data_IF_614141783486
#
_entry.id   IF_614141783486
#
_cell.length_a   1.000
_cell.length_b   1.000
_cell.length_c   1.000
_cell.angle_alpha   90.00
_cell.angle_beta   90.00
_cell.angle_gamma   90.00
#
_symmetry.space_group_name_H-M   'P 1'
#
loop_
_entity.id
_entity.type
_entity.pdbx_description
1 polymer ?
#
# COMPACT_ATOMS: atom_id res chain seq x y z
N UNK A 1 7.65 -23.34 44.54
CA UNK A 1 7.65 -24.26 43.61
C UNK A 1 7.96 -23.27 42.09
N UNK A 2 8.80 -23.98 42.07
CA UNK A 2 10.10 -23.56 40.56
C UNK A 2 9.02 -23.83 39.47
N UNK A 3 8.37 -23.22 38.32
CA UNK A 3 7.56 -23.16 37.15
C UNK A 3 9.04 -23.30 36.72
N UNK A 4 9.47 -24.84 36.09
CA UNK A 4 10.22 -25.04 35.06
C UNK A 4 9.87 -24.42 33.76
N UNK A 5 10.38 -23.15 32.88
CA UNK A 5 10.39 -22.48 31.82
C UNK A 5 10.58 -23.56 31.02
N UNK A 6 9.27 -24.14 30.73
CA UNK A 6 9.44 -25.04 29.29
C UNK A 6 10.05 -23.84 28.26
N UNK A 7 11.08 -24.35 27.47
CA UNK A 7 11.09 -23.78 26.19
C UNK A 7 10.19 -23.52 25.19
N UNK A 8 9.61 -22.51 24.83
CA UNK A 8 8.48 -22.51 24.31
C UNK A 8 9.24 -22.95 22.51
N UNK A 9 8.62 -23.69 21.89
CA UNK A 9 8.94 -24.54 20.67
C UNK A 9 8.86 -23.69 19.27
N UNK A 10 10.16 -23.47 19.00
CA UNK A 10 10.56 -22.19 18.21
C UNK A 10 10.40 -23.26 16.47
N UNK A 11 9.24 -22.17 15.99
CA UNK A 11 9.04 -22.37 14.65
C UNK A 11 10.21 -22.22 13.81
N UNK A 12 10.37 -23.22 13.16
CA UNK A 12 11.13 -24.18 12.23
C UNK A 12 11.04 -23.36 11.21
N UNK A 13 11.52 -21.67 10.71
CA UNK A 13 11.13 -20.91 9.82
C UNK A 13 12.68 -21.20 8.44
N UNK A 14 11.83 -20.91 7.12
CA UNK A 14 13.30 -20.74 6.29
C UNK A 14 13.77 -20.13 5.93
N UNK A 15 15.31 -19.69 5.73
CA UNK A 15 16.53 -18.93 5.78
C UNK A 15 15.56 -17.93 4.57
N UNK A 16 15.03 -17.77 3.66
CA UNK A 16 14.32 -16.97 3.03
C UNK A 16 13.17 -16.30 3.66
N UNK A 17 12.48 -16.57 4.38
CA UNK A 17 11.00 -16.42 5.40
C UNK A 17 12.19 -15.53 6.49
N UNK A 18 13.51 -15.92 6.96
CA UNK A 18 14.01 -15.03 8.13
C UNK A 18 14.36 -13.97 7.55
N UNK A 19 15.12 -13.54 6.61
CA UNK A 19 15.73 -12.75 5.35
C UNK A 19 14.63 -11.57 5.23
N UNK A 20 13.35 -12.35 4.77
CA UNK A 20 12.32 -11.25 4.69
C UNK A 20 11.99 -10.55 5.91
N UNK A 21 11.83 -11.21 7.18
CA UNK A 21 11.40 -10.70 8.55
C UNK A 21 12.18 -9.35 8.69
N UNK A 22 13.61 -9.76 8.58
CA UNK A 22 14.72 -9.01 8.87
C UNK A 22 14.50 -7.82 7.52
N UNK A 23 14.09 -7.94 6.54
CA UNK A 23 14.12 -6.98 5.41
C UNK A 23 12.82 -6.27 5.97
N UNK A 24 11.54 -6.27 6.09
CA UNK A 24 10.50 -6.12 6.74
C UNK A 24 10.55 -5.32 8.03
N UNK A 25 11.43 -5.67 9.12
CA UNK A 25 11.81 -4.89 10.26
C UNK A 25 13.38 -3.88 9.90
N UNK A 26 13.75 -3.73 9.13
CA UNK A 26 14.91 -2.85 8.57
C UNK A 26 13.90 -1.44 8.04
N UNK A 27 13.79 -0.15 8.93
CA UNK A 27 13.27 0.99 8.90
C UNK A 27 11.93 0.97 9.32
N UNK A 28 11.32 -0.05 9.88
CA UNK A 28 9.92 -0.20 10.93
C UNK A 28 10.45 -0.86 12.40
N UNK A 29 11.31 -0.41 12.89
CA UNK A 29 11.68 -1.37 14.03
C UNK A 29 11.11 -0.79 15.34
N UNK A 30 10.32 0.31 15.57
CA UNK A 30 9.95 0.81 16.55
C UNK A 30 8.65 0.56 16.70
N UNK A 31 7.60 0.50 15.13
CA UNK A 31 6.37 0.20 15.01
C UNK A 31 6.16 -1.75 15.47
N UNK A 32 7.19 -2.62 14.95
CA UNK A 32 7.29 -3.86 15.93
C UNK A 32 7.62 -4.29 16.95
N UNK A 33 8.76 -3.14 17.44
CA UNK A 33 9.32 -3.32 18.81
C UNK A 33 7.72 -2.89 19.49
N UNK A 34 6.96 -1.89 19.34
CA UNK A 34 5.76 -1.32 20.39
C UNK A 34 4.59 -2.72 20.09
N UNK A 35 4.55 -2.99 19.33
CA UNK A 35 3.58 -4.17 18.90
C UNK A 35 3.74 -5.51 19.74
N UNK A 36 5.83 -5.91 19.51
CA UNK A 36 5.82 -6.90 20.18
C UNK A 36 5.87 -6.47 21.70
N UNK A 37 5.52 -4.90 22.38
CA UNK A 37 6.02 -5.10 24.15
C UNK A 37 6.98 -5.14 24.55
N UNK A 38 8.43 -5.00 23.10
CA UNK A 38 9.67 -4.94 23.60
C UNK A 38 10.34 -3.51 23.35
N UNK A 39 11.61 -3.75 23.93
CA UNK A 39 12.44 -2.98 23.39
C UNK A 39 13.05 -2.77 21.32
N UNK A 40 13.29 -1.52 21.23
CA UNK A 40 13.74 -1.67 19.79
C UNK A 40 15.14 -2.68 19.75
N UNK A 41 15.36 -3.88 20.50
CA UNK A 41 16.71 -4.22 19.62
C UNK A 41 16.99 -5.10 18.50
N UNK A 42 17.96 -5.59 18.21
CA UNK A 42 18.25 -6.40 17.15
C UNK A 42 17.74 -8.20 16.90
N UNK A 43 16.95 -8.18 18.65
CA UNK A 43 16.39 -9.38 18.56
C UNK A 43 14.89 -9.52 18.08
N UNK A 44 14.23 -8.18 17.11
CA UNK A 44 13.22 -8.21 16.74
C UNK A 44 12.55 -9.40 16.20
N UNK A 45 13.41 -10.07 15.05
CA UNK A 45 13.04 -11.58 14.19
C UNK A 45 13.35 -12.21 15.15
N UNK A 46 13.97 -12.66 16.19
CA UNK A 46 13.92 -13.97 17.01
C UNK A 46 11.95 -14.04 17.50
N UNK A 47 12.23 -12.60 18.42
CA UNK A 47 11.08 -12.31 18.71
C UNK A 47 9.73 -12.62 18.07
N UNK A 48 9.70 -12.40 16.47
CA UNK A 48 8.92 -13.14 15.91
C UNK A 48 8.58 -14.09 15.54
N UNK A 49 9.72 -14.68 14.99
CA UNK A 49 9.93 -16.19 15.28
C UNK A 49 9.21 -16.94 16.25
N UNK A 50 9.74 -16.67 17.25
CA UNK A 50 9.13 -16.91 18.73
C UNK A 50 7.31 -16.35 19.00
N UNK A 51 7.20 -15.64 18.23
CA UNK A 51 5.86 -15.41 18.43
C UNK A 51 4.51 -16.46 17.61
N UNK A 52 5.20 -16.70 16.20
CA UNK A 52 5.01 -17.55 15.32
C UNK A 52 5.14 -19.05 15.82
N UNK A 53 5.53 -19.20 16.73
CA UNK A 53 5.56 -20.81 17.18
C UNK A 53 4.75 -20.54 18.37
N UNK A 54 5.09 -19.81 19.12
CA UNK A 54 3.72 -19.91 20.58
C UNK A 54 2.27 -20.00 19.59
N UNK A 55 2.32 -19.66 18.38
CA UNK A 55 1.01 -19.53 18.51
C UNK A 55 0.72 -20.51 17.21
N UNK A 56 1.41 -20.74 16.63
CA UNK A 56 1.70 -22.07 15.42
C UNK A 56 1.07 -21.53 14.36
N UNK A 57 1.24 -19.74 13.88
CA UNK A 57 1.01 -18.73 12.90
C UNK A 57 2.16 -19.04 11.90
N UNK A 58 1.50 -19.12 10.72
CA UNK A 58 2.81 -19.07 9.77
C UNK A 58 2.80 -17.18 9.42
N UNK A 59 3.36 -17.25 8.27
CA UNK A 59 4.50 -16.17 8.10
C UNK A 59 3.28 -15.04 7.57
N UNK A 60 2.61 -15.68 6.59
CA UNK A 60 1.36 -14.52 5.81
C UNK A 60 0.41 -14.57 7.23
N UNK A 61 -0.08 -15.37 8.12
CA UNK A 61 -0.83 -14.84 9.22
C UNK A 61 -0.43 -13.92 10.10
N UNK A 62 1.07 -14.16 10.40
CA UNK A 62 1.54 -13.00 11.65
C UNK A 62 1.64 -11.63 10.75
N UNK A 63 1.88 -11.01 9.18
CA UNK A 63 2.29 -10.23 8.79
C UNK A 63 0.53 -9.89 8.03
N UNK A 64 -0.64 -10.44 8.08
CA UNK A 64 -1.96 -10.26 7.92
C UNK A 64 -2.26 -9.35 9.29
N UNK A 65 -2.57 -10.54 10.55
CA UNK A 65 -2.90 -9.99 11.60
C UNK A 65 -2.22 -8.80 12.68
N UNK A 66 -1.10 -8.62 11.89
CA UNK A 66 -0.22 -7.76 13.06
C UNK A 66 0.72 -6.28 12.47
N UNK A 67 0.46 -6.28 11.04
CA UNK A 67 1.34 -5.36 10.38
C UNK A 67 -0.15 -4.56 9.45
N UNK A 68 -0.08 -3.45 9.17
CA UNK A 68 -1.12 -2.00 8.71
C UNK A 68 -0.85 -2.63 7.22
N UNK A 69 -2.08 -2.32 6.21
CA UNK A 69 -2.10 -2.11 5.04
C UNK A 69 -1.22 -1.16 4.60
N UNK A 70 -1.00 -0.07 5.04
CA UNK A 70 -0.01 0.95 4.86
C UNK A 70 1.61 0.65 4.45
N UNK A 71 2.09 -0.18 5.70
CA UNK A 71 3.37 -0.86 6.06
C UNK A 71 3.50 -1.70 4.70
N UNK A 72 2.52 -2.72 5.08
CA UNK A 72 2.78 -3.52 3.33
C UNK A 72 2.91 -3.40 2.29
N UNK A 73 1.81 -2.54 1.88
CA UNK A 73 1.65 -1.62 0.66
C UNK A 73 3.17 -0.89 0.03
N UNK A 74 3.62 -0.15 1.32
CA UNK A 74 4.81 0.53 1.06
C UNK A 74 5.92 -1.47 0.76
N UNK A 75 6.32 -1.87 1.34
CA UNK A 75 7.30 -2.92 1.84
C UNK A 75 6.98 -3.60 0.31
N UNK A 76 5.46 -3.80 -0.39
CA UNK A 76 5.35 -4.72 -1.94
C UNK A 76 6.24 -3.84 -2.66
N UNK A 77 5.90 -2.23 -2.63
CA UNK A 77 6.23 -1.69 -3.70
C UNK A 77 7.95 -1.12 -3.55
N UNK A 78 8.49 -1.14 -2.63
CA UNK A 78 9.74 -0.77 -1.98
C UNK A 78 10.49 -1.70 -2.34
N UNK A 79 10.23 -3.11 -1.56
CA UNK A 79 10.98 -4.09 -1.63
C UNK A 79 10.94 -5.55 -2.56
N UNK A 80 9.93 -5.31 -2.85
CA UNK A 80 9.70 -6.29 -3.74
C UNK A 80 9.00 -5.77 -4.91
N UNK A 81 9.04 -4.68 -5.71
CA UNK A 81 8.44 -3.75 -6.81
C UNK A 81 7.73 -4.60 -7.09
N UNK A 82 6.21 -4.82 -6.58
CA UNK A 82 5.58 -5.31 -6.41
C UNK A 82 3.98 -4.37 -6.83
N UNK A 83 2.30 -4.43 -7.06
CA UNK A 83 1.61 -3.81 -6.92
C UNK A 83 1.47 -3.41 -5.62
N UNK A 84 0.76 -2.37 -5.11
CA UNK A 84 0.36 -2.26 -3.56
C UNK A 84 -0.94 -2.07 -3.21
N UNK A 85 -1.75 -2.71 -4.28
CA UNK A 85 -3.61 -2.89 -4.47
C UNK A 85 -3.99 -4.18 -3.86
N UNK A 86 -5.14 -4.05 -2.49
CA UNK A 86 -5.22 -4.99 -2.06
C UNK A 86 -5.38 -5.12 -0.89
N UNK A 87 -6.36 -6.17 -0.07
CA UNK A 87 -6.89 -6.02 1.36
C UNK A 87 -5.42 -6.63 1.98
N UNK A 88 -5.27 -6.03 3.29
CA UNK A 88 -4.25 -6.57 4.05
C UNK A 88 -3.79 -7.95 4.12
N UNK A 89 -4.73 -9.32 3.93
CA UNK A 89 -4.37 -10.43 4.15
C UNK A 89 -3.86 -10.76 2.45
N UNK A 90 -4.93 -9.99 1.47
CA UNK A 90 -4.24 -10.45 -0.10
C UNK A 90 -2.26 -9.61 -0.55
N UNK A 91 -2.08 -8.36 0.43
CA UNK A 91 -0.76 -7.88 0.52
C UNK A 91 0.23 -9.55 1.38
N UNK A 92 -0.48 -9.50 2.62
CA UNK A 92 0.38 -10.05 3.38
C UNK A 92 0.62 -11.61 2.58
N UNK A 93 -0.20 -12.54 2.00
CA UNK A 93 -0.44 -13.59 0.93
C UNK A 93 1.21 -13.45 0.07
N UNK A 94 0.56 -12.09 -0.59
CA UNK A 94 1.89 -11.80 -1.91
C UNK A 94 3.08 -11.93 -0.98
N UNK A 95 3.57 -11.08 0.01
CA UNK A 95 4.84 -11.12 0.73
C UNK A 95 5.11 -12.68 0.82
N UNK A 96 4.46 -13.32 1.62
CA UNK A 96 4.74 -14.55 1.83
C UNK A 96 4.72 -15.45 0.52
N UNK A 97 4.08 -15.47 -0.41
CA UNK A 97 4.41 -15.90 -1.50
C UNK A 97 5.85 -16.07 -2.27
N UNK A 98 6.32 -14.61 -1.94
CA UNK A 98 7.60 -13.98 -2.49
C UNK A 98 8.97 -14.97 -1.63
N UNK A 99 8.30 -14.73 -0.48
CA UNK A 99 8.95 -15.24 0.72
C UNK A 99 9.26 -16.78 0.41
N UNK A 100 8.65 -17.68 0.17
CA UNK A 100 8.53 -19.15 -0.08
C UNK A 100 9.78 -19.32 -1.31
N UNK A 101 9.65 -18.58 -1.82
CA UNK A 101 10.83 -18.54 -2.87
C UNK A 101 12.50 -18.28 -2.59
N UNK A 102 13.05 -19.70 -3.41
CA UNK A 102 14.37 -20.56 -2.42
C UNK A 102 15.57 -18.96 -2.84
N UNK A 103 14.77 -18.72 -4.56
CA UNK A 103 16.25 -17.30 -4.85
C UNK A 103 15.12 -16.01 -4.34
N UNK A 104 14.97 -16.30 -2.98
CA UNK A 104 14.30 -14.60 -2.75
C UNK A 104 15.65 -13.88 -2.02
N UNK A 105 15.56 -12.93 -2.48
CA UNK A 105 16.72 -11.51 -2.38
C UNK A 105 15.52 -10.00 -2.09
N UNK A 106 15.91 -9.47 -1.01
CA UNK A 106 15.04 -8.85 -0.80
C UNK A 106 16.14 -7.37 -1.32
N UNK A 107 15.12 -6.64 -2.28
CA UNK A 107 15.72 -4.98 -2.64
C UNK A 107 16.16 -4.24 -1.95
N UNK A 108 17.44 -3.79 -2.00
CA UNK A 108 17.74 -2.61 -0.86
C UNK A 108 16.93 -1.98 -0.56
N UNK A 109 17.08 -1.41 0.80
CA UNK A 109 15.82 0.00 1.02
C UNK A 109 15.51 1.21 0.11
N UNK A 110 16.94 0.98 -0.45
CA UNK A 110 17.60 2.01 -1.48
C UNK A 110 16.99 2.13 -2.95
N UNK A 111 16.97 0.95 -3.33
CA UNK A 111 16.90 0.60 -5.02
C UNK A 111 15.29 0.56 -5.15
N UNK A 112 14.40 0.55 -4.71
CA UNK A 112 12.59 0.84 -4.96
C UNK A 112 12.19 1.65 -5.62
N UNK A 113 12.55 2.60 -5.30
CA UNK A 113 12.37 3.95 -5.82
C UNK A 113 12.65 4.70 -7.58
N UNK A 114 13.61 3.71 -8.01
CA UNK A 114 14.16 4.32 -8.85
C UNK A 114 13.68 3.65 -10.70
N UNK A 115 12.24 2.77 -10.22
CA UNK A 115 12.11 2.40 -12.24
C UNK A 115 10.36 2.18 -11.73
N UNK A 116 9.89 2.79 -11.62
CA UNK A 116 8.46 3.12 -12.47
C UNK A 116 7.67 4.25 -12.84
N UNK A 117 8.87 5.29 -13.25
CA UNK A 117 9.31 6.99 -13.38
C UNK A 117 10.31 6.72 -14.35
N UNK A 118 9.87 6.05 -15.79
CA UNK A 118 10.91 6.02 -16.95
C UNK A 118 9.24 5.73 -18.05
N UNK A 119 9.03 6.52 -18.16
CA UNK A 119 8.73 7.04 -19.39
C UNK A 119 7.96 8.79 -18.95
N UNK A 120 8.33 9.35 -18.75
CA UNK A 120 8.04 11.01 -18.47
C UNK A 120 9.66 11.60 -18.40
N UNK A 121 10.28 11.89 -18.88
CA UNK A 121 10.83 13.83 -19.61
C UNK A 121 9.91 14.61 -19.38
N UNK A 122 9.78 15.71 -18.63
CA UNK A 122 10.63 16.38 -18.97
C UNK A 122 11.48 17.64 -18.08
N UNK A 123 12.47 18.31 -18.28
CA UNK A 123 13.28 19.31 -17.96
C UNK A 123 12.11 20.55 -18.27
N UNK A 124 11.72 21.54 -17.49
CA UNK A 124 10.82 22.52 -17.70
C UNK A 124 9.86 22.12 -16.58
N UNK A 125 9.66 22.56 -15.04
CA UNK A 125 9.02 22.92 -14.42
C UNK A 125 7.80 24.34 -14.12
N UNK A 126 7.90 24.55 -15.29
CA UNK A 126 7.23 25.95 -15.63
C UNK A 126 5.77 25.35 -16.33
N UNK A 127 6.02 24.85 -17.24
CA UNK A 127 4.96 24.36 -18.56
C UNK A 127 3.89 23.63 -17.21
N UNK A 128 4.17 22.68 -17.10
CA UNK A 128 2.68 22.22 -16.44
C UNK A 128 1.77 22.81 -15.55
N UNK A 129 2.20 23.63 -14.91
CA UNK A 129 1.49 25.18 -13.97
C UNK A 129 0.08 25.70 -15.35
N UNK A 130 1.21 25.94 -15.88
CA UNK A 130 -0.19 27.15 -17.41
C UNK A 130 -1.05 26.01 -17.97
N UNK A 131 -0.80 24.81 -18.14
CA UNK A 131 -1.35 24.05 -18.67
C UNK A 131 -2.68 23.08 -17.87
N UNK A 132 -2.18 23.44 -16.11
CA UNK A 132 -3.88 23.23 -15.33
C UNK A 132 -4.33 24.00 -15.50
N UNK A 133 -4.11 25.32 -15.34
CA UNK A 133 -5.21 27.04 -15.77
C UNK A 133 -6.13 26.70 -16.86
N UNK A 134 -4.94 26.60 -18.19
CA UNK A 134 -5.95 26.64 -19.05
C UNK A 134 -6.85 25.58 -19.35
N UNK A 135 -6.97 24.24 -18.59
CA UNK A 135 -7.68 22.80 -18.63
C UNK A 135 -8.80 23.33 -17.52
N UNK A 136 -8.78 24.37 -16.46
CA UNK A 136 -9.68 24.08 -15.65
C UNK A 136 -10.64 25.59 -16.27
N UNK A 137 -10.04 26.63 -17.03
CA UNK A 137 -10.75 27.79 -17.41
C UNK A 137 -11.62 26.92 -19.12
N UNK A 138 -10.91 26.21 -19.79
CA UNK A 138 -11.92 25.52 -20.54
C UNK A 138 -12.59 24.37 -20.31
N UNK A 139 -12.71 24.06 -19.01
CA UNK A 139 -13.94 23.30 -18.50
C UNK A 139 -15.09 24.01 -17.99
N UNK A 140 -14.76 25.37 -17.42
CA UNK A 140 -15.50 26.41 -16.61
C UNK A 140 -16.44 26.80 -17.89
N UNK A 141 -16.03 27.25 -18.88
CA UNK A 141 -16.44 27.72 -20.11
C UNK A 141 -17.70 26.60 -20.76
N UNK A 142 -17.43 25.56 -20.93
CA UNK A 142 -17.69 24.22 -21.46
C UNK A 142 -19.31 24.22 -20.56
N UNK A 143 -18.45 24.47 -19.34
CA UNK A 143 -19.84 24.32 -17.91
C UNK A 143 -21.18 25.15 -18.37
N UNK A 144 -20.47 26.67 -18.73
CA UNK A 144 -21.44 27.66 -18.58
C UNK A 144 -21.94 27.72 -19.76
N UNK A 145 -21.36 27.28 -21.38
CA UNK A 145 -22.38 26.97 -22.28
C UNK A 145 -23.59 25.53 -22.32
N UNK A 146 -22.95 24.43 -21.59
CA UNK A 146 -24.09 23.69 -21.01
C UNK A 146 -25.07 24.38 -20.34
N UNK A 147 -25.24 24.85 -19.49
CA UNK A 147 -26.06 25.51 -18.75
C UNK A 147 -27.14 26.61 -19.36
N UNK A 148 -26.38 27.20 -20.37
CA UNK A 148 -27.49 28.07 -20.72
C UNK A 148 -28.34 27.38 -21.81
N UNK A 149 -27.35 26.41 -22.69
CA UNK A 149 -28.45 25.20 -23.69
C UNK A 149 -29.31 24.33 -22.63
N UNK A 150 -29.28 24.41 -21.42
CA UNK A 150 -30.23 23.57 -20.60
C UNK A 150 -31.42 24.29 -20.63
N UNK A 151 -31.03 25.93 -19.74
CA UNK A 151 -31.89 26.66 -19.80
C UNK A 151 -32.91 26.83 -20.97
N UNK A 152 -32.54 27.27 -21.85
CA UNK A 152 -33.28 27.12 -23.66
C UNK A 152 -33.94 26.12 -23.72
N UNK A 153 -33.84 24.94 -23.19
CA UNK A 153 -34.53 23.38 -23.62
C UNK A 153 -35.51 23.96 -22.83
N UNK A 154 -35.34 24.12 -21.26
CA UNK A 154 -36.31 23.98 -20.26
C UNK A 154 -37.65 24.76 -20.84
N UNK A 155 -36.87 26.48 -21.08
CA UNK A 155 -38.12 27.39 -21.28
C UNK A 155 -38.86 26.93 -22.96
N UNK A 156 -38.27 26.40 -23.34
CA UNK A 156 -39.21 25.95 -24.80
C UNK A 156 -39.87 24.34 -24.82
N UNK A 157 -39.43 24.04 -23.93
CA UNK A 157 -40.67 22.97 -23.36
C UNK A 157 -41.27 23.10 -22.39
N UNK A 158 -41.48 24.67 -21.57
CA UNK A 158 -42.45 25.06 -20.79
C UNK A 158 -43.45 25.89 -21.88
N UNK A 159 -43.18 26.54 -22.95
CA UNK A 159 -43.52 27.25 -24.42
C UNK A 159 -44.67 26.34 -25.09
N UNK A 160 -44.26 24.66 -25.27
CA UNK A 160 -44.81 23.90 -25.85
C UNK A 160 -45.26 23.47 -25.23
N UNK A 161 -45.60 23.11 -23.67
CA UNK A 161 -46.66 22.68 -22.95
C UNK A 161 -47.97 23.59 -22.91
N UNK A 162 -48.08 24.47 -22.74
CA UNK A 162 -48.46 25.99 -22.81
C UNK A 162 -49.47 25.81 -24.26
N UNK A 163 -49.25 25.82 -25.10
CA UNK A 163 -49.72 25.68 -26.51
C UNK A 163 -50.59 24.49 -26.95
N UNK A 164 -50.32 23.46 -25.44
CA UNK A 164 -51.56 22.25 -26.14
C UNK A 164 -52.71 22.53 -25.47
N UNK A 165 -53.25 23.08 -24.74
CA UNK A 165 -54.26 23.68 -23.42
C UNK A 165 -55.35 24.46 -24.12
N UNK A 166 -55.12 24.83 -25.39
CA UNK A 166 -55.94 26.06 -25.62
C UNK A 166 -56.52 24.77 -27.53
#
# INVERSE_FOLDING_TARGET
MSRRARAAPKANVSASVRLGLTSLAEGNEDAIASMLSVAPTDDLVEKMIDCMGVNGLSAEMLIASYFGQSMLATYCVRRLNKSDKGSVPALAERIAREWAKPSFEPLSAHAGLKKRSAEAAPDDEEDVAAKRVSALEEIKTKRARQAEQAAARVAATAAKAVAKEE
#
